data_IF_249534893273
#
_entry.id   IF_249534893273
#
_cell.length_a   1.000
_cell.length_b   1.000
_cell.length_c   1.000
_cell.angle_alpha   90.00
_cell.angle_beta   90.00
_cell.angle_gamma   90.00
#
_symmetry.space_group_name_H-M   'P 1'
#
loop_
_entity.id
_entity.type
_entity.pdbx_description
1 polymer ?
#
# COMPACT_ATOMS: atom_id res chain seq x y z
N UNK A 1 2.61 31.13 -16.67
CA UNK A 1 2.77 30.67 -15.21
C UNK A 1 2.98 29.16 -15.81
N UNK A 2 3.56 28.88 -15.48
CA UNK A 2 3.88 27.35 -15.77
C UNK A 2 3.20 26.72 -14.99
N UNK A 3 1.99 26.20 -14.63
CA UNK A 3 1.38 25.46 -13.80
C UNK A 3 1.89 23.95 -13.27
N UNK A 4 2.85 23.67 -12.54
CA UNK A 4 3.35 22.88 -11.99
C UNK A 4 1.99 21.55 -12.23
N UNK A 5 2.49 20.87 -13.10
CA UNK A 5 0.87 20.15 -13.38
C UNK A 5 1.06 18.84 -12.45
N UNK A 6 0.22 19.42 -11.20
CA UNK A 6 -0.02 18.49 -9.81
C UNK A 6 -0.61 17.46 -10.03
N UNK A 7 -0.49 16.26 -9.24
CA UNK A 7 -1.45 14.63 -9.67
C UNK A 7 -2.21 14.90 -7.72
N UNK A 8 -3.11 14.40 -7.95
CA UNK A 8 -4.01 14.44 -6.81
C UNK A 8 -4.42 12.52 -6.66
N UNK A 9 -3.90 12.35 -5.43
CA UNK A 9 -4.76 10.63 -5.17
C UNK A 9 -5.46 11.02 -4.03
N UNK A 10 -6.48 10.25 -4.61
CA UNK A 10 -7.84 10.01 -3.39
C UNK A 10 -7.77 8.34 -2.93
N UNK A 11 -7.43 8.48 -1.61
CA UNK A 11 -7.42 6.95 -0.65
C UNK A 11 -7.91 6.85 0.16
N UNK A 12 -8.32 6.06 1.33
CA UNK A 12 -8.48 5.54 2.60
C UNK A 12 -7.89 4.71 3.07
N UNK A 13 -8.34 4.42 4.09
CA UNK A 13 -7.68 3.49 5.11
C UNK A 13 -8.22 3.52 6.40
N UNK A 14 -8.46 2.32 7.10
CA UNK A 14 -8.88 2.19 8.82
C UNK A 14 -9.24 0.79 9.06
N UNK A 15 -9.41 0.49 10.65
CA UNK A 15 -9.21 -0.79 10.77
C UNK A 15 -10.23 -1.76 10.08
N UNK A 16 -11.43 -1.96 9.13
CA UNK A 16 -11.97 -2.65 8.71
C UNK A 16 -11.31 -2.53 7.20
N UNK A 17 -10.55 -1.78 6.54
CA UNK A 17 -9.96 -1.97 5.58
C UNK A 17 -8.70 -2.33 5.37
N UNK A 18 -7.79 -1.78 6.35
CA UNK A 18 -6.42 -2.18 6.24
C UNK A 18 -5.97 -0.56 5.87
N UNK A 19 -4.34 -0.67 5.94
CA UNK A 19 -3.26 0.44 5.46
C UNK A 19 -2.43 0.06 4.00
N UNK A 20 -3.26 -0.60 3.56
CA UNK A 20 -2.51 -0.67 1.85
C UNK A 20 -2.48 -0.13 0.51
N UNK A 21 -4.27 0.32 0.86
CA UNK A 21 -4.25 1.56 0.00
C UNK A 21 -3.60 2.38 0.08
N UNK A 22 -3.24 3.62 1.52
CA UNK A 22 -2.42 4.32 1.57
C UNK A 22 -0.65 4.19 1.37
N UNK A 23 -0.40 3.15 1.68
CA UNK A 23 0.88 2.40 1.62
C UNK A 23 1.22 2.50 0.50
N UNK A 24 0.76 1.84 -0.75
CA UNK A 24 0.93 1.57 -1.78
C UNK A 24 0.77 2.96 -2.60
N UNK A 25 -0.18 3.48 -2.22
CA UNK A 25 -0.40 5.06 -2.88
C UNK A 25 1.27 6.19 -2.64
N UNK A 26 1.42 5.94 -1.18
CA UNK A 26 2.57 6.42 -1.06
C UNK A 26 3.86 6.29 -1.64
N UNK A 27 4.04 4.85 -2.24
CA UNK A 27 5.13 4.46 -2.97
C UNK A 27 5.25 4.93 -4.39
N UNK A 28 3.86 5.02 -4.67
CA UNK A 28 3.29 5.87 -6.08
C UNK A 28 3.79 7.23 -5.76
N UNK A 29 3.76 7.83 -5.22
CA UNK A 29 4.20 9.42 -4.39
C UNK A 29 5.34 9.86 -4.81
N UNK A 30 5.94 8.41 -4.21
CA UNK A 30 7.64 8.51 -4.26
C UNK A 30 7.82 8.67 -5.55
N UNK A 31 7.42 8.01 -6.45
CA UNK A 31 7.89 7.80 -7.99
C UNK A 31 7.76 9.05 -8.66
N UNK A 32 5.93 10.03 -8.55
CA UNK A 32 6.31 11.11 -8.79
C UNK A 32 7.00 12.45 -8.32
N UNK A 33 7.54 12.23 -6.72
CA UNK A 33 8.25 13.02 -6.39
C UNK A 33 9.41 12.88 -6.72
N UNK A 34 9.99 11.79 -7.23
CA UNK A 34 11.03 11.36 -8.22
C UNK A 34 11.45 12.01 -9.60
N UNK A 35 10.16 12.18 -10.36
CA UNK A 35 10.07 13.37 -10.99
C UNK A 35 10.27 14.63 -10.94
N UNK A 36 9.71 15.23 -10.13
CA UNK A 36 9.31 16.57 -9.44
C UNK A 36 8.27 17.31 -9.42
N UNK A 37 7.18 15.95 -9.77
CA UNK A 37 5.59 15.98 -9.86
C UNK A 37 5.21 16.03 -8.18
N UNK A 38 4.69 17.18 -8.27
CA UNK A 38 3.80 17.72 -6.58
C UNK A 38 2.54 16.61 -6.64
N UNK A 39 2.51 16.36 -5.27
CA UNK A 39 1.09 15.01 -5.22
C UNK A 39 0.13 16.22 -4.25
N UNK A 40 -1.03 16.07 -4.08
CA UNK A 40 -2.07 16.43 -3.44
C UNK A 40 -2.71 15.17 -2.71
N UNK A 41 -3.08 15.47 -1.86
CA UNK A 41 -3.84 13.97 -0.86
C UNK A 41 -5.29 14.26 -0.60
N UNK A 42 -6.30 13.41 -1.20
CA UNK A 42 -7.63 13.65 -0.37
C UNK A 42 -7.35 12.51 0.20
N UNK A 43 -7.96 12.37 1.15
CA UNK A 43 -7.61 10.89 2.73
C UNK A 43 -9.03 11.46 3.37
N UNK A 44 -9.67 10.93 4.43
CA UNK A 44 -9.86 10.06 5.38
C UNK A 44 -9.17 10.11 6.24
N UNK A 45 -9.08 10.49 7.83
CA UNK A 45 -7.92 11.10 8.70
C UNK A 45 -6.88 9.74 8.86
N UNK A 46 -7.55 8.21 8.75
CA UNK A 46 -6.74 7.47 9.24
C UNK A 46 -5.80 7.20 8.13
N UNK A 47 -6.05 7.39 6.76
CA UNK A 47 -4.92 7.54 5.65
C UNK A 47 -4.20 8.57 5.86
N UNK A 48 -4.75 9.98 6.33
CA UNK A 48 -3.96 10.86 6.88
C UNK A 48 -2.51 10.59 7.23
N UNK A 49 -2.95 9.95 8.72
CA UNK A 49 -1.94 9.71 9.79
C UNK A 49 -0.62 8.72 8.87
N UNK A 50 -1.05 7.93 7.77
CA UNK A 50 -0.34 7.11 7.11
C UNK A 50 0.40 7.74 6.62
N UNK A 51 0.07 8.79 5.57
CA UNK A 51 0.81 9.40 4.17
C UNK A 51 1.89 10.12 4.98
N UNK A 52 1.02 11.63 5.91
CA UNK A 52 2.18 11.69 6.67
C UNK A 52 3.32 11.51 7.35
N UNK A 53 3.22 10.22 8.33
CA UNK A 53 4.28 9.38 8.87
C UNK A 53 5.40 8.56 7.31
N UNK A 54 4.73 8.58 5.99
CA UNK A 54 5.15 8.14 5.00
C UNK A 54 6.30 9.57 4.01
N UNK A 55 5.97 10.91 4.98
CA UNK A 55 6.97 11.58 4.04
C UNK A 55 5.92 12.99 3.52
N UNK A 56 4.44 12.46 2.95
CA UNK A 56 4.13 13.70 2.88
C UNK A 56 3.73 15.11 3.98
N UNK A 57 3.11 16.38 3.28
CA UNK A 57 3.24 17.84 3.83
C UNK A 57 1.99 17.98 4.55
N UNK A 58 1.78 18.07 5.26
CA UNK A 58 0.18 18.79 6.26
C UNK A 58 -0.07 19.98 5.39
N UNK A 59 0.42 20.47 4.70
CA UNK A 59 0.33 21.35 3.47
C UNK A 59 -0.23 20.52 1.93
N UNK A 60 0.25 19.24 2.24
CA UNK A 60 -0.23 18.66 0.42
C UNK A 60 -1.39 17.87 0.79
N UNK A 61 -1.90 17.52 2.30
CA UNK A 61 -3.10 16.54 2.94
C UNK A 61 -3.96 17.47 3.58
N UNK A 62 -5.50 16.93 2.61
CA UNK A 62 -6.46 17.41 2.82
C UNK A 62 -6.99 16.29 3.50
N UNK A 63 -7.26 16.15 4.66
CA UNK A 63 -8.62 15.48 5.31
C UNK A 63 -10.25 15.59 5.18
N UNK A 64 -10.71 14.58 5.26
CA UNK A 64 -12.43 14.84 5.09
C UNK A 64 -13.03 13.43 5.78
N UNK A 65 -13.90 13.57 5.84
CA UNK A 65 -14.75 12.55 6.60
C UNK A 65 -14.82 10.90 6.32
N UNK A 66 -14.59 11.35 4.71
CA UNK A 66 -14.98 10.07 3.88
C UNK A 66 -14.13 10.51 2.08
N UNK A 67 -13.26 10.62 1.57
CA UNK A 67 -13.47 10.63 0.24
C UNK A 67 -14.26 10.49 -0.61
N UNK A 68 -15.11 8.86 -0.49
CA UNK A 68 -15.58 8.52 -1.31
C UNK A 68 -17.20 8.46 -0.47
N UNK A 69 -18.26 7.89 -1.41
CA UNK A 69 -19.83 7.58 -0.72
C UNK A 69 -19.95 9.27 -0.62
N UNK A 70 -20.49 9.61 0.66
CA UNK A 70 -21.15 10.66 1.03
C UNK A 70 -20.21 11.67 1.28
N UNK A 71 -18.68 11.93 1.08
CA UNK A 71 -17.76 12.79 0.70
C UNK A 71 -17.20 13.22 -1.04
N UNK A 72 -18.00 12.39 -1.53
CA UNK A 72 -17.27 12.91 -2.60
C UNK A 72 -17.52 14.17 -3.42
N UNK A 73 -18.60 14.76 -3.01
CA UNK A 73 -18.78 16.41 -3.72
C UNK A 73 -17.56 17.31 -3.14
N UNK A 74 -17.18 17.20 -1.84
CA UNK A 74 -15.98 17.71 -1.07
C UNK A 74 -14.23 17.18 -2.67
N UNK A 75 -14.13 16.14 -2.50
CA UNK A 75 -13.19 15.83 -3.74
C UNK A 75 -13.85 16.27 -5.01
N UNK A 76 -14.55 16.48 -5.63
CA UNK A 76 -14.65 17.18 -6.97
C UNK A 76 -14.28 18.90 -6.60
N UNK A 77 -15.11 19.05 -5.51
CA UNK A 77 -14.69 20.87 -5.25
C UNK A 77 -13.34 20.90 -5.07
N UNK A 78 -12.74 20.71 -4.43
CA UNK A 78 -11.07 20.42 -4.43
C UNK A 78 -10.16 20.08 -5.92
N UNK A 79 -10.73 19.23 -6.52
CA UNK A 79 -10.31 18.91 -7.51
C UNK A 79 -10.35 19.97 -8.96
N UNK A 80 -11.72 20.66 -9.13
CA UNK A 80 -12.02 21.66 -9.76
C UNK A 80 -11.61 22.76 -9.51
N UNK A 81 -11.40 23.31 -8.48
CA UNK A 81 -10.28 24.39 -8.25
C UNK A 81 -9.14 24.18 -8.88
N UNK A 82 -8.15 22.71 -8.55
CA UNK A 82 -7.00 23.32 -8.87
C UNK A 82 -6.62 22.51 -10.29
N UNK A 83 -7.47 21.71 -10.90
CA UNK A 83 -7.80 21.56 -12.15
C UNK A 83 -6.13 20.34 -12.20
N UNK A 84 -5.84 19.51 -11.60
CA UNK A 84 -4.87 18.93 -11.43
C UNK A 84 -4.72 17.92 -12.96
N UNK A 85 -3.14 17.58 -13.43
CA UNK A 85 -2.81 16.86 -14.73
C UNK A 85 -3.47 15.22 -14.46
N UNK A 86 -3.55 14.95 -13.49
CA UNK A 86 -4.23 13.83 -13.02
C UNK A 86 -4.52 12.91 -11.81
N UNK A 87 -5.44 12.70 -11.84
CA UNK A 87 -6.39 11.88 -10.93
C UNK A 87 -5.90 10.34 -10.32
N UNK A 88 -5.29 10.41 -9.24
CA UNK A 88 -5.18 8.36 -8.82
C UNK A 88 -6.17 8.03 -7.84
N UNK A 89 -6.98 6.89 -7.91
CA UNK A 89 -7.86 6.47 -6.98
C UNK A 89 -7.76 5.46 -6.60
N UNK A 90 -7.50 5.12 -5.47
CA UNK A 90 -7.34 3.90 -5.10
C UNK A 90 -8.38 3.71 -3.69
N UNK A 91 -9.04 2.94 -3.69
CA UNK A 91 -10.50 2.40 -3.07
C UNK A 91 -11.40 1.67 -3.62
N UNK A 92 -12.24 0.67 -2.18
CA UNK A 92 -12.85 -0.33 -3.47
C UNK A 92 -13.92 0.15 -3.19
N UNK A 93 -14.58 1.58 -2.39
CA UNK A 93 -15.77 2.34 -2.49
C UNK A 93 -15.84 3.51 -3.49
N UNK A 94 -15.03 3.15 -4.22
CA UNK A 94 -14.68 3.95 -5.66
C UNK A 94 -15.96 3.89 -6.82
N UNK A 95 -16.89 3.90 -6.83
CA UNK A 95 -18.15 3.90 -7.41
C UNK A 95 -17.78 4.50 -8.68
N UNK A 96 -18.83 3.42 -9.88
CA UNK A 96 -18.63 3.96 -11.15
C UNK A 96 -19.09 5.69 -11.24
N UNK A 97 -20.54 6.03 -10.79
CA UNK A 97 -20.84 7.13 -10.85
C UNK A 97 -19.41 8.08 -10.51
N UNK A 98 -18.83 7.92 -9.39
CA UNK A 98 -17.99 8.32 -8.47
C UNK A 98 -16.51 8.69 -9.71
N UNK A 99 -16.31 7.66 -10.13
CA UNK A 99 -14.78 7.60 -11.30
C UNK A 99 -15.30 8.38 -12.35
N UNK A 100 -16.76 8.39 -13.05
CA UNK A 100 -17.18 8.71 -14.09
C UNK A 100 -16.74 10.49 -14.30
N UNK A 101 -17.63 10.95 -12.63
CA UNK A 101 -17.60 12.50 -12.43
C UNK A 101 -16.47 12.90 -12.51
N UNK A 102 -15.48 12.58 -11.91
CA UNK A 102 -14.00 12.57 -11.91
C UNK A 102 -13.34 13.21 -12.92
N UNK A 103 -13.66 11.91 -13.80
CA UNK A 103 -13.03 12.08 -15.67
C UNK A 103 -13.60 13.19 -16.06
N UNK A 104 -14.29 14.10 -15.74
CA UNK A 104 -14.81 15.49 -16.27
C UNK A 104 -13.99 16.28 -16.33
N UNK A 105 -12.99 16.09 -14.42
CA UNK A 105 -12.10 17.00 -14.19
C UNK A 105 -10.76 17.14 -15.06
N UNK A 106 -10.59 15.93 -14.64
CA UNK A 106 -8.62 15.75 -15.26
C UNK A 106 -8.72 14.10 -15.26
N UNK A 107 -7.88 13.36 -16.41
CA UNK A 107 -7.97 12.03 -16.11
C UNK A 107 -7.64 10.83 -15.40
N UNK A 108 -7.96 9.95 -14.96
CA UNK A 108 -8.15 9.13 -13.67
C UNK A 108 -7.62 7.63 -14.00
N UNK A 109 -6.71 7.43 -13.29
CA UNK A 109 -5.96 6.27 -12.97
C UNK A 109 -6.31 6.02 -11.96
N UNK A 110 -6.79 4.59 -11.89
CA UNK A 110 -7.67 3.62 -10.79
C UNK A 110 -6.70 2.54 -10.36
N UNK A 111 -6.40 2.32 -9.42
CA UNK A 111 -5.18 1.38 -8.69
C UNK A 111 -6.46 0.27 -8.63
N UNK A 112 -6.62 -0.99 -9.12
CA UNK A 112 -7.03 -2.14 -8.85
C UNK A 112 -6.71 -3.39 -8.23
N UNK A 113 -7.06 -4.43 -8.17
CA UNK A 113 -6.32 -5.32 -7.79
C UNK A 113 -7.33 -6.68 -8.12
N UNK A 114 -8.67 -6.88 -8.40
CA UNK A 114 -9.31 -8.30 -8.73
C UNK A 114 -10.42 -8.16 -9.57
N UNK A 115 -10.77 -6.77 -10.51
CA UNK A 115 -11.43 -6.81 -11.31
C UNK A 115 -13.34 -7.26 -11.24
N UNK A 116 -13.46 -6.64 -9.47
CA UNK A 116 -14.55 -6.63 -9.40
C UNK A 116 -15.88 -6.26 -10.32
N UNK A 117 -15.17 -5.67 -11.33
CA UNK A 117 -16.21 -4.90 -12.46
C UNK A 117 -15.30 -4.80 -13.28
N UNK A 118 -16.49 -4.49 -14.45
CA UNK A 118 -15.45 -3.74 -15.63
C UNK A 118 -14.84 -2.53 -15.71
N UNK A 119 -13.93 -2.23 -14.67
CA UNK A 119 -13.52 -0.81 -14.41
C UNK A 119 -12.90 0.22 -15.33
N UNK A 120 -11.96 -0.55 -16.06
CA UNK A 120 -12.01 0.17 -17.40
C UNK A 120 -12.58 1.04 -17.95
N UNK A 121 -13.98 0.75 -18.04
CA UNK A 121 -15.03 1.67 -18.73
C UNK A 121 -15.19 2.99 -17.94
N UNK A 122 -14.31 2.85 -16.75
CA UNK A 122 -15.14 4.39 -16.00
C UNK A 122 -13.80 4.80 -15.67
N UNK A 123 -12.37 4.61 -15.94
CA UNK A 123 -11.08 5.06 -15.92
C UNK A 123 -10.66 5.42 -16.88
N UNK A 124 -9.36 6.17 -17.42
CA UNK A 124 -7.95 6.32 -18.36
C UNK A 124 -7.40 5.95 -18.23
N UNK A 125 -6.77 4.94 -16.97
CA UNK A 125 -5.93 4.47 -17.20
C UNK A 125 -6.46 2.94 -15.69
N UNK A 126 -6.34 1.93 -15.95
CA UNK A 126 -5.82 0.80 -15.10
C UNK A 126 -4.49 0.38 -14.74
N UNK A 127 -4.41 0.74 -13.31
CA UNK A 127 -3.23 0.04 -12.85
C UNK A 127 -3.50 -1.41 -12.12
N UNK A 128 -3.03 -2.43 -12.07
CA UNK A 128 -2.97 -3.45 -11.30
C UNK A 128 -1.79 -4.38 -11.65
N UNK A 129 -0.98 -4.07 -10.64
CA UNK A 129 0.62 -4.75 -10.93
C UNK A 129 0.26 -6.11 -9.96
N UNK A 130 -0.71 -7.13 -9.82
CA UNK A 130 -0.37 -8.03 -9.32
C UNK A 130 -0.39 -9.06 -10.46
N UNK A 131 0.53 -9.92 -10.19
CA UNK A 131 0.92 -11.29 -10.94
C UNK A 131 0.05 -11.64 -12.40
N UNK A 132 -1.00 -11.92 -11.58
CA UNK A 132 -1.90 -12.36 -12.43
C UNK A 132 -3.06 -11.42 -12.78
N UNK A 133 -2.26 -10.22 -12.79
CA UNK A 133 -3.65 -9.13 -13.62
C UNK A 133 -4.32 -9.38 -15.24
N UNK A 134 -3.33 -9.68 -15.75
CA UNK A 134 -3.22 -9.87 -17.05
C UNK A 134 -4.71 -11.66 -17.45
N UNK A 135 -4.98 -11.98 -16.32
CA UNK A 135 -5.28 -13.18 -16.22
C UNK A 135 -7.27 -12.48 -16.00
N UNK A 136 -6.77 -11.48 -15.35
CA UNK A 136 -8.35 -11.14 -15.20
C UNK A 136 -9.36 -10.39 -15.78
N UNK A 137 -8.95 -10.67 -17.32
CA UNK A 137 -9.82 -10.12 -18.36
C UNK A 137 -10.29 -9.28 -18.80
N UNK A 138 -9.28 -7.67 -18.35
CA UNK A 138 -9.56 -6.60 -18.31
C UNK A 138 -9.85 -6.35 -20.14
N UNK A 139 -10.98 -6.11 -20.38
CA UNK A 139 -11.20 -5.55 -22.00
C UNK A 139 -10.10 -4.19 -22.80
N UNK A 140 -9.66 -4.47 -23.65
CA UNK A 140 -8.66 -3.20 -24.05
C UNK A 140 -9.83 -2.77 -24.72
N UNK A 141 -9.70 -1.14 -24.59
CA UNK A 141 -10.32 -0.26 -24.62
C UNK A 141 -10.16 1.06 -24.59
N UNK A 142 -11.05 2.50 -24.11
CA UNK A 142 -10.58 3.22 -24.27
C UNK A 142 -9.39 3.50 -22.90
N UNK A 143 -9.45 2.73 -21.93
CA UNK A 143 -8.43 2.60 -20.62
C UNK A 143 -6.98 2.32 -21.31
N UNK A 144 -5.92 2.92 -20.75
CA UNK A 144 -4.79 2.24 -20.90
C UNK A 144 -4.59 1.41 -19.78
N UNK A 145 -3.88 -0.13 -20.04
CA UNK A 145 -4.15 -1.00 -19.20
C UNK A 145 -2.63 -1.05 -18.39
N UNK A 146 -1.79 -0.91 -17.35
CA UNK A 146 -1.34 -1.09 -16.71
C UNK A 146 -0.72 -2.84 -15.74
N UNK A 147 -0.66 -3.49 -16.63
CA UNK A 147 -1.06 -4.71 -15.48
C UNK A 147 0.37 -5.57 -15.61
N UNK A 148 0.59 -6.41 -14.33
CA UNK A 148 1.01 -7.18 -13.98
C UNK A 148 2.49 -6.72 -13.17
N UNK A 149 3.77 -7.33 -12.39
CA UNK A 149 4.86 -6.93 -11.82
C UNK A 149 5.35 -6.02 -12.07
N UNK A 150 5.88 -5.62 -13.39
CA UNK A 150 6.30 -4.68 -13.42
C UNK A 150 6.02 -3.31 -13.67
N UNK A 151 4.39 -3.03 -12.58
CA UNK A 151 4.54 -1.90 -12.37
C UNK A 151 3.96 -1.51 -10.88
N UNK A 152 4.58 -2.81 -10.68
CA UNK A 152 4.77 -2.85 -8.88
C UNK A 152 5.10 -1.60 -8.04
N UNK A 153 3.79 -1.54 -7.18
CA UNK A 153 4.18 0.17 -6.27
C UNK A 153 5.28 0.01 -5.33
N UNK A 154 6.34 0.22 -5.62
CA UNK A 154 7.62 -0.41 -4.57
C UNK A 154 7.88 0.94 -3.93
N UNK A 155 7.75 1.18 -2.83
CA UNK A 155 8.45 2.29 -1.82
C UNK A 155 10.18 2.09 -2.16
N UNK A 156 10.60 3.48 -2.17
CA UNK A 156 11.93 3.79 -2.79
C UNK A 156 13.02 3.77 -1.79
N UNK A 157 12.94 2.86 -0.88
CA UNK A 157 13.66 1.97 -0.03
C UNK A 157 14.19 0.81 -0.56
N UNK A 158 13.03 0.25 -1.93
CA UNK A 158 13.80 -0.85 -2.22
C UNK A 158 14.19 -0.68 -4.01
N UNK A 159 14.01 0.71 -4.48
CA UNK A 159 14.63 0.86 -5.79
C UNK A 159 16.01 0.81 -5.99
N UNK A 160 16.59 0.23 -4.76
CA UNK A 160 18.10 0.15 -5.61
C UNK A 160 18.82 -0.70 -4.03
N UNK A 161 17.73 -1.36 -3.06
CA UNK A 161 18.36 -2.19 -2.64
C UNK A 161 19.03 -3.64 -2.56
N UNK A 162 19.79 -4.20 -2.28
CA UNK A 162 20.58 -5.49 -3.04
C UNK A 162 19.85 -6.32 -1.40
N UNK A 163 19.68 -7.70 -1.77
CA UNK A 163 20.07 -9.02 -0.77
C UNK A 163 21.34 -9.02 -0.30
N UNK A 164 21.56 -9.54 1.12
CA UNK A 164 22.80 -9.79 1.62
C UNK A 164 22.25 -11.13 1.95
N UNK A 165 23.77 -11.93 2.06
CA UNK A 165 23.40 -13.47 2.76
C UNK A 165 22.85 -13.28 3.93
N UNK A 166 21.59 -14.06 4.24
CA UNK A 166 20.86 -14.19 5.35
C UNK A 166 21.45 -15.60 6.00
N UNK A 167 20.86 -15.96 7.15
CA UNK A 167 20.47 -17.16 7.46
C UNK A 167 19.07 -17.50 8.35
N UNK A 168 18.50 -16.09 8.74
CA UNK A 168 17.30 -16.28 9.06
C UNK A 168 15.91 -15.96 8.72
N UNK A 169 14.53 -16.58 8.84
CA UNK A 169 13.89 -16.25 7.91
C UNK A 169 13.38 -14.74 9.08
N UNK A 170 12.04 -13.96 7.84
CA UNK A 170 11.69 -13.28 8.45
C UNK A 170 10.10 -13.33 8.25
N UNK A 171 9.11 -13.48 9.32
CA UNK A 171 8.37 -13.39 9.37
C UNK A 171 6.62 -12.51 9.17
N UNK A 172 6.17 -11.91 8.44
CA UNK A 172 5.46 -10.50 8.02
C UNK A 172 4.09 -11.22 8.05
N UNK A 173 3.10 -10.94 9.00
CA UNK A 173 1.87 -10.97 8.86
C UNK A 173 0.99 -10.04 8.21
N UNK A 174 1.81 -9.04 8.46
CA UNK A 174 0.61 -7.72 8.06
C UNK A 174 0.80 -6.68 8.90
N UNK A 175 -0.14 -5.37 8.28
CA UNK A 175 0.25 -4.34 9.13
C UNK A 175 -0.86 -4.34 10.56
N UNK A 176 -1.55 -5.52 10.68
CA UNK A 176 -2.72 -5.53 11.02
C UNK A 176 -2.95 -6.68 11.90
N UNK A 177 -2.22 -8.18 11.51
CA UNK A 177 -2.35 -9.46 12.02
C UNK A 177 -3.63 -9.86 12.52
N UNK A 178 -4.78 -9.13 10.90
CA UNK A 178 -5.90 -9.28 12.13
C UNK A 178 -6.44 -11.16 11.68
N UNK A 179 -5.98 -11.76 11.11
CA UNK A 179 -5.68 -13.21 11.38
C UNK A 179 -5.04 -13.91 12.43
N UNK A 180 -4.47 -13.59 13.40
CA UNK A 180 -3.43 -13.74 14.75
C UNK A 180 -3.08 -15.24 13.75
N UNK A 181 -2.03 -14.56 12.69
CA UNK A 181 -0.99 -15.61 12.09
C UNK A 181 0.09 -15.41 12.93
N UNK A 182 0.68 -14.51 13.52
CA UNK A 182 1.74 -14.22 14.55
C UNK A 182 1.91 -15.72 15.53
N UNK A 183 0.55 -15.22 15.80
CA UNK A 183 0.43 -16.56 16.76
C UNK A 183 0.49 -17.53 16.44
N UNK A 184 -0.07 -18.17 15.52
CA UNK A 184 0.00 -19.31 15.06
C UNK A 184 1.74 -19.81 14.87
N UNK A 185 2.03 -18.76 14.08
CA UNK A 185 3.47 -19.23 14.33
C UNK A 185 4.40 -19.07 15.20
N UNK A 186 4.14 -18.50 16.54
CA UNK A 186 4.33 -18.82 17.54
C UNK A 186 4.69 -20.17 18.51
N UNK A 187 3.28 -20.42 18.08
CA UNK A 187 2.76 -22.16 18.56
C UNK A 187 2.93 -23.21 17.66
N UNK A 188 3.58 -22.89 16.44
CA UNK A 188 4.34 -23.74 15.63
C UNK A 188 5.84 -24.55 15.35
N UNK A 189 6.20 -23.30 15.56
CA UNK A 189 7.68 -22.80 15.40
C UNK A 189 8.13 -23.53 16.29
N UNK A 190 9.03 -24.85 15.95
CA UNK A 190 9.36 -25.79 16.88
C UNK A 190 11.13 -25.36 16.59
N UNK A 191 12.00 -25.58 17.77
CA UNK A 191 13.20 -25.72 18.52
C UNK A 191 14.40 -25.84 17.30
N UNK A 192 13.72 -26.81 16.01
CA UNK A 192 14.13 -27.30 15.67
C UNK A 192 14.23 -26.75 14.26
N UNK A 193 14.07 -26.10 14.21
CA UNK A 193 13.98 -24.69 12.92
C UNK A 193 14.13 -23.57 12.81
N UNK A 194 14.76 -23.55 11.80
CA UNK A 194 15.44 -22.22 11.18
C UNK A 194 15.48 -21.13 12.47
N UNK A 195 16.47 -20.29 12.18
CA UNK A 195 16.15 -18.98 13.28
C UNK A 195 15.03 -18.03 12.39
N UNK A 196 14.13 -17.49 13.22
CA UNK A 196 13.31 -16.48 12.76
C UNK A 196 13.24 -15.14 13.23
N UNK A 197 12.53 -14.68 12.78
CA UNK A 197 12.30 -13.19 13.50
C UNK A 197 10.61 -12.72 13.11
N UNK A 198 9.87 -12.48 14.16
CA UNK A 198 8.52 -12.23 14.21
C UNK A 198 7.94 -10.65 13.46
N UNK A 199 7.85 -9.78 13.00
CA UNK A 199 7.56 -8.61 12.48
C UNK A 199 6.14 -8.17 13.11
N UNK A 200 6.16 -7.71 13.95
CA UNK A 200 4.51 -7.54 14.78
C UNK A 200 4.24 -5.93 13.83
N UNK A 201 3.22 -5.76 13.34
CA UNK A 201 2.94 -4.42 12.62
C UNK A 201 2.48 -3.63 12.72
N UNK A 202 2.86 -2.40 12.62
CA UNK A 202 2.36 -0.82 12.98
C UNK A 202 0.75 -0.96 13.97
N UNK A 203 -0.45 -1.76 13.26
CA UNK A 203 -1.62 -1.35 13.82
C UNK A 203 -2.26 -2.70 14.54
N UNK A 204 -0.93 -3.86 14.84
CA UNK A 204 -1.02 -4.72 15.95
C UNK A 204 -0.70 -4.20 16.88
N UNK A 205 -2.37 -4.46 17.99
CA UNK A 205 -2.72 -4.22 19.40
C UNK A 205 -1.96 -4.38 20.51
N UNK A 206 -1.62 -3.49 21.37
CA UNK A 206 -0.38 -3.98 22.10
C UNK A 206 -0.76 -5.06 23.10
N UNK A 207 -1.55 -5.06 23.41
CA UNK A 207 -1.74 -6.48 23.90
C UNK A 207 -1.93 -7.66 24.04
N UNK A 208 -1.87 -7.87 22.06
CA UNK A 208 -0.89 -8.99 21.40
C UNK A 208 0.48 -9.05 20.79
N UNK A 209 1.09 -7.95 20.91
CA UNK A 209 2.21 -7.75 20.99
C UNK A 209 2.92 -7.90 22.07
N UNK A 210 2.13 -7.72 22.74
CA UNK A 210 3.29 -8.16 25.04
C UNK A 210 3.22 -9.78 24.75
N UNK A 211 1.87 -9.85 24.35
CA UNK A 211 1.53 -11.72 24.58
C UNK A 211 2.65 -12.28 23.63
N UNK A 212 2.91 -11.71 22.08
CA UNK A 212 3.64 -12.33 21.28
C UNK A 212 5.16 -12.13 21.83
N UNK A 213 5.17 -11.43 22.19
CA UNK A 213 7.05 -10.58 22.51
C UNK A 213 7.32 -11.11 23.60
N UNK A 214 6.17 -11.79 24.82
CA UNK A 214 6.66 -12.68 25.71
C UNK A 214 6.57 -14.15 25.44
N UNK A 215 6.15 -14.55 24.48
CA UNK A 215 5.86 -15.68 24.07
C UNK A 215 7.04 -16.46 23.04
N UNK A 216 7.69 -15.94 22.14
CA UNK A 216 9.08 -15.92 21.72
C UNK A 216 9.83 -15.75 22.47
N UNK A 217 9.95 -15.26 23.61
CA UNK A 217 11.09 -14.95 24.39
C UNK A 217 11.52 -16.57 25.06
N UNK A 218 10.50 -17.41 25.18
CA UNK A 218 10.67 -18.76 25.47
C UNK A 218 11.47 -19.36 24.28
N UNK A 219 11.44 -19.50 23.20
CA UNK A 219 11.66 -20.06 22.12
C UNK A 219 13.38 -19.66 21.20
N UNK A 220 14.33 -20.72 21.20
CA UNK A 220 15.73 -19.89 21.23
C UNK A 220 15.85 -19.58 19.74
N UNK A 221 14.68 -19.85 18.83
CA UNK A 221 15.17 -19.39 17.72
C UNK A 221 13.90 -18.69 16.99
N UNK A 222 13.50 -18.25 18.08
CA UNK A 222 12.53 -17.05 17.10
C UNK A 222 12.48 -15.72 17.79
N UNK A 223 12.76 -15.23 17.29
CA UNK A 223 12.39 -13.33 18.01
C UNK A 223 11.49 -12.54 17.50
N UNK A 224 10.61 -11.47 18.10
CA UNK A 224 9.65 -10.54 17.42
C UNK A 224 10.27 -8.99 17.44
N UNK A 225 10.01 -8.54 17.10
CA UNK A 225 10.33 -6.85 16.74
C UNK A 225 8.99 -5.74 16.31
N UNK A 226 8.55 -5.24 17.01
CA UNK A 226 7.38 -4.17 16.65
C UNK A 226 7.69 -3.26 16.09
N UNK A 227 7.23 -3.01 14.58
CA UNK A 227 7.22 -1.64 13.57
C UNK A 227 8.36 -1.02 13.18
N UNK A 228 9.27 -2.17 12.78
CA UNK A 228 10.68 -1.61 12.57
C UNK A 228 11.05 -0.61 11.52
N UNK A 229 11.58 0.40 11.52
CA UNK A 229 11.76 1.33 11.06
C UNK A 229 12.75 1.02 9.63
N UNK A 230 13.44 -0.15 10.14
CA UNK A 230 14.60 -1.03 9.40
C UNK A 230 14.01 -2.11 8.44
N UNK A 231 12.57 -2.24 8.08
CA UNK A 231 12.21 -3.66 7.92
C UNK A 231 12.57 -4.22 6.12
N UNK A 232 12.78 -2.87 5.33
CA UNK A 232 13.44 -2.93 4.20
C UNK A 232 14.86 -4.05 4.25
N UNK A 233 15.83 -3.08 5.04
CA UNK A 233 17.12 -3.78 5.81
C UNK A 233 16.75 -5.41 6.34
N UNK A 234 16.42 -5.33 6.96
CA UNK A 234 15.93 -6.81 7.96
C UNK A 234 15.67 -7.33 6.69
N UNK A 235 14.61 -7.40 5.75
CA UNK A 235 14.22 -8.47 4.19
C UNK A 235 15.31 -8.35 3.36
N UNK A 236 16.14 -7.75 3.08
CA UNK A 236 17.23 -7.81 2.40
C UNK A 236 18.42 -8.58 3.33
N UNK A 237 18.49 -8.66 4.79
CA UNK A 237 19.29 -9.76 4.94
C UNK A 237 18.67 -10.87 5.49
N UNK A 238 17.71 -10.97 5.03
CA UNK A 238 17.10 -12.64 5.34
C UNK A 238 17.11 -13.69 4.46
N UNK A 239 17.24 -14.82 5.05
CA UNK A 239 17.22 -15.53 4.00
C UNK A 239 16.54 -16.21 3.14
N UNK A 240 15.11 -16.14 4.17
CA UNK A 240 13.74 -16.20 3.11
C UNK A 240 12.52 -15.27 4.22
N UNK A 241 11.40 -14.71 3.21
CA UNK A 241 10.51 -13.74 3.66
C UNK A 241 9.41 -15.00 3.47
N UNK A 242 8.52 -14.79 5.10
CA UNK A 242 6.96 -15.51 4.74
C UNK A 242 6.28 -14.29 5.34
N UNK A 243 5.35 -14.13 4.20
CA UNK A 243 4.60 -12.87 4.77
C UNK A 243 3.61 -12.94 3.87
N UNK A 244 2.66 -11.90 4.00
CA UNK A 244 1.16 -12.11 3.13
C UNK A 244 1.37 -11.55 1.72
N UNK A 245 0.39 -12.26 0.90
CA UNK A 245 0.20 -12.08 -0.41
C UNK A 245 -0.29 -10.28 -0.87
N UNK A 246 0.54 -9.61 -0.70
CA UNK A 246 0.33 -8.23 -0.37
C UNK A 246 1.96 -7.47 -1.18
N UNK A 247 1.48 -5.85 -1.34
CA UNK A 247 2.38 -5.42 -1.66
C UNK A 247 3.92 -5.72 -1.00
N UNK A 248 3.90 -6.75 0.43
CA UNK A 248 4.94 -6.66 1.10
C UNK A 248 5.73 -7.80 0.61
N UNK A 249 4.55 -8.84 -0.92
CA UNK A 249 5.21 -10.06 -1.01
C UNK A 249 6.22 -9.30 -2.40
N UNK A 250 6.15 -8.17 -3.11
CA UNK A 250 6.34 -7.68 -4.24
C UNK A 250 7.77 -6.91 -3.66
N UNK A 251 7.67 -6.21 -2.15
CA UNK A 251 8.80 -5.88 -1.93
C UNK A 251 9.94 -6.50 -1.52
N UNK A 252 9.69 -8.02 -1.24
CA UNK A 252 10.56 -9.34 -0.80
C UNK A 252 10.70 -9.99 -2.19
N UNK A 253 10.03 -10.10 -3.27
CA UNK A 253 10.12 -10.42 -4.46
C UNK A 253 11.67 -9.37 -5.39
N UNK A 254 11.55 -8.02 -4.85
CA UNK A 254 12.03 -6.88 -5.37
C UNK A 254 13.79 -7.27 -4.81
N UNK A 255 14.13 -7.97 -3.92
CA UNK A 255 14.95 -8.29 -3.44
C UNK A 255 15.62 -10.08 -4.13
N UNK A 256 16.20 -9.75 -5.19
CA UNK A 256 16.78 -11.01 -5.65
C UNK A 256 17.80 -11.58 -5.38
#
# INVERSE_FOLDING_TARGET
>A
MNTCSEVFIITHAGRSIGGGHASRCSALAEGFASLGVPVQWLVNASAGEIVLHRGATDASVTVMESPFGGGADAVFAAISRSRPALCVVDGYDATPSFLRELRRFAPVVLVDDCRVRPVEYECDVVLNYNMNADLLGYEQGHAGLLLGSEYALLRSEFWSLAPEKGDAVLIIPGASDLLHTGERFVEWWGSDWPRAELVLGPLVESSMAERLSEAVAALPNLSAVRNPSDLPARMARSRAVLCTSSVTSYEALALR
#
